data_IF_178327936857
#
_entry.id   IF_178327936857
#
_cell.length_a   1.000
_cell.length_b   1.000
_cell.length_c   1.000
_cell.angle_alpha   90.00
_cell.angle_beta   90.00
_cell.angle_gamma   90.00
#
_symmetry.space_group_name_H-M   'P 1'
#
loop_
_entity.id
_entity.type
_entity.pdbx_description
1 polymer ?
#
# COMPACT_ATOMS: atom_id res chain seq x y z
N UNK A 1 -48.63 13.55 50.16
CA UNK A 1 -48.27 13.62 48.64
C UNK A 1 -47.04 14.38 47.36
N UNK A 2 -46.34 15.53 48.16
CA UNK A 2 -45.26 15.69 47.71
C UNK A 2 -44.35 14.61 47.44
N UNK A 3 -44.05 13.72 48.48
CA UNK A 3 -42.57 12.62 48.12
C UNK A 3 -42.81 11.92 47.11
N UNK A 4 -43.99 11.37 46.74
CA UNK A 4 -44.28 10.16 45.50
C UNK A 4 -44.11 11.07 44.67
N UNK A 5 -44.44 12.43 44.18
CA UNK A 5 -43.77 13.00 43.06
C UNK A 5 -42.48 13.05 42.71
N UNK A 6 -41.43 13.26 43.68
CA UNK A 6 -40.06 13.94 43.12
C UNK A 6 -39.46 12.00 42.96
N UNK A 7 -40.25 11.01 43.48
CA UNK A 7 -39.42 10.16 43.02
C UNK A 7 -39.92 9.77 41.91
N UNK A 8 -41.16 9.75 41.02
CA UNK A 8 -41.67 9.37 39.69
C UNK A 8 -40.77 9.98 38.66
N UNK A 9 -40.85 11.62 38.86
CA UNK A 9 -39.48 12.50 38.07
C UNK A 9 -38.12 12.13 38.02
N UNK A 10 -37.56 11.46 39.06
CA UNK A 10 -36.51 11.34 39.46
C UNK A 10 -35.65 9.58 38.37
N UNK A 11 -36.84 8.92 38.68
CA UNK A 11 -37.02 7.87 37.92
C UNK A 11 -37.57 8.10 36.16
N UNK A 12 -37.87 8.63 36.02
CA UNK A 12 -38.15 9.27 34.46
C UNK A 12 -37.08 10.06 33.99
N UNK A 13 -36.66 10.85 34.74
CA UNK A 13 -34.73 11.53 34.26
C UNK A 13 -33.87 10.36 34.22
N UNK A 14 -33.80 9.54 35.06
CA UNK A 14 -32.69 8.08 34.89
C UNK A 14 -33.09 7.13 33.83
N UNK A 15 -34.68 7.23 33.31
CA UNK A 15 -34.87 6.13 32.12
C UNK A 15 -34.54 7.03 31.06
N UNK A 16 -34.99 8.11 30.90
CA UNK A 16 -34.96 8.97 29.48
C UNK A 16 -33.10 9.20 29.76
N UNK A 17 -32.08 9.60 30.55
CA UNK A 17 -30.35 9.71 30.43
C UNK A 17 -30.01 7.94 29.99
N UNK A 18 -30.34 7.30 30.26
CA UNK A 18 -30.35 5.19 30.01
C UNK A 18 -30.64 5.08 28.45
N UNK A 19 -31.82 5.87 28.17
CA UNK A 19 -32.00 6.10 26.67
C UNK A 19 -31.66 6.66 25.98
N UNK A 20 -31.25 8.20 26.54
CA UNK A 20 -29.86 8.61 25.26
C UNK A 20 -28.48 7.92 25.15
N UNK A 21 -28.32 7.32 26.93
CA UNK A 21 -26.73 6.70 26.54
C UNK A 21 -26.70 5.38 25.71
N UNK A 22 -27.98 4.46 25.33
CA UNK A 22 -27.92 3.77 24.53
C UNK A 22 -28.27 4.09 23.17
N UNK A 23 -28.94 5.12 23.14
CA UNK A 23 -29.01 5.44 21.05
C UNK A 23 -28.24 5.77 21.05
N UNK A 24 -26.71 6.14 21.63
CA UNK A 24 -25.91 6.41 20.83
C UNK A 24 -24.69 5.49 20.33
N UNK A 25 -25.26 3.95 20.77
CA UNK A 25 -24.53 3.11 19.53
C UNK A 25 -25.00 3.41 18.17
N UNK A 26 -24.11 3.81 17.80
CA UNK A 26 -23.82 4.34 16.22
C UNK A 26 -23.26 3.10 15.79
N UNK A 27 -24.64 2.89 14.77
CA UNK A 27 -24.54 0.83 14.07
C UNK A 27 -23.01 1.16 13.40
N UNK A 28 -22.33 1.05 13.99
CA UNK A 28 -20.85 0.11 13.41
C UNK A 28 -21.00 -0.64 11.93
N UNK A 29 -21.09 -0.20 10.93
CA UNK A 29 -21.36 -1.19 9.86
C UNK A 29 -20.16 -1.95 9.73
N UNK A 30 -20.21 -2.81 10.32
CA UNK A 30 -19.33 -4.12 10.30
C UNK A 30 -19.07 -4.27 8.62
N UNK A 31 -18.68 -3.81 8.01
CA UNK A 31 -18.23 -3.55 6.52
C UNK A 31 -16.40 -4.05 6.59
N UNK A 32 -16.41 -5.92 6.68
CA UNK A 32 -15.33 -6.57 7.35
C UNK A 32 -14.60 -5.82 6.13
N UNK A 33 -13.11 -5.61 6.04
CA UNK A 33 -12.48 -4.46 5.17
C UNK A 33 -12.04 -6.23 4.48
N UNK A 34 -11.83 -5.95 3.12
CA UNK A 34 -11.38 -7.54 2.41
C UNK A 34 -10.30 -7.27 1.75
N UNK A 35 -9.34 -7.81 2.19
CA UNK A 35 -8.10 -8.51 1.61
C UNK A 35 -8.12 -8.68 -0.06
N UNK A 36 -9.18 -9.60 -0.17
CA UNK A 36 -9.35 -10.14 -1.70
C UNK A 36 -10.27 -8.88 -2.46
N UNK A 37 -10.76 -8.03 -2.22
CA UNK A 37 -11.15 -7.00 -2.79
C UNK A 37 -9.86 -6.00 -2.98
N UNK A 38 -8.87 -5.98 -1.86
CA UNK A 38 -7.78 -4.68 -2.01
C UNK A 38 -6.84 -5.29 -3.27
N UNK A 39 -6.55 -7.08 -3.21
CA UNK A 39 -5.79 -7.16 -4.14
C UNK A 39 -5.91 -6.98 -5.59
N UNK A 40 -7.77 -7.18 -5.82
CA UNK A 40 -8.62 -6.81 -7.05
C UNK A 40 -8.25 -5.68 -7.83
N UNK A 41 -8.34 -4.57 -6.38
CA UNK A 41 -8.17 -2.94 -6.94
C UNK A 41 -7.16 -3.07 -7.52
N UNK A 42 -5.65 -3.50 -6.97
CA UNK A 42 -3.94 -3.39 -6.93
C UNK A 42 -4.15 -4.20 -8.37
N UNK A 43 -4.79 -4.81 -9.20
CA UNK A 43 -4.72 -4.43 -10.71
C UNK A 43 -4.91 -3.28 -11.46
N UNK A 44 -5.25 -2.31 -10.98
CA UNK A 44 -4.91 -0.76 -11.26
C UNK A 44 -3.83 -0.12 -9.97
N UNK A 45 -2.53 -0.18 -10.35
CA UNK A 45 -1.60 0.37 -9.73
C UNK A 45 -2.19 1.44 -8.77
N UNK A 46 -1.62 1.10 -7.32
CA UNK A 46 -2.38 1.88 -6.24
C UNK A 46 -3.15 1.50 -5.81
N UNK A 47 -4.55 1.48 -6.32
CA UNK A 47 -5.98 1.16 -5.94
C UNK A 47 -6.09 0.25 -5.10
N UNK A 48 -5.55 -0.57 -4.48
CA UNK A 48 -5.72 -1.28 -3.38
C UNK A 48 -4.95 -0.80 -1.89
N UNK A 49 -3.55 -0.23 -2.48
CA UNK A 49 -3.27 1.16 -1.28
C UNK A 49 -4.51 2.18 -1.00
N UNK A 50 -5.07 2.75 -2.00
CA UNK A 50 -6.41 3.77 -1.75
C UNK A 50 -6.97 3.05 -1.12
N UNK A 51 -7.84 1.94 -1.41
CA UNK A 51 -8.91 1.33 -1.05
C UNK A 51 -9.05 1.00 0.97
N UNK A 52 -7.51 0.24 0.85
CA UNK A 52 -7.04 0.13 2.33
C UNK A 52 -6.56 1.97 3.02
N UNK A 53 -6.02 2.91 2.04
CA UNK A 53 -5.92 3.79 2.90
C UNK A 53 -7.56 4.50 3.05
N UNK A 54 -8.54 4.30 2.42
CA UNK A 54 -9.90 4.52 3.20
C UNK A 54 -10.74 4.41 4.32
N UNK A 55 -10.05 2.88 4.62
CA UNK A 55 -10.30 2.53 5.62
C UNK A 55 -10.00 2.37 6.72
N UNK A 56 -8.32 2.86 6.85
CA UNK A 56 -7.53 2.96 7.99
C UNK A 56 -7.56 4.16 8.45
N UNK A 57 -7.26 4.30 10.36
CA UNK A 57 -7.89 5.68 10.92
C UNK A 57 -6.61 6.19 10.41
N UNK A 58 -7.00 7.43 10.89
CA UNK A 58 -6.34 9.01 10.85
C UNK A 58 -5.37 8.57 11.28
N UNK A 59 -3.52 8.73 11.07
CA UNK A 59 -2.48 8.61 11.40
C UNK A 59 -1.97 7.16 10.94
N UNK A 60 -2.22 6.14 10.09
CA UNK A 60 -1.99 5.01 9.67
C UNK A 60 -1.75 5.19 8.39
N UNK A 61 -2.32 5.97 7.34
CA UNK A 61 -2.76 6.50 6.45
C UNK A 61 -1.10 6.58 5.85
N UNK A 62 -1.12 5.62 4.78
CA UNK A 62 0.60 5.44 3.94
C UNK A 62 -0.09 5.36 2.60
N UNK A 63 -1.11 5.71 1.98
CA UNK A 63 -1.14 5.58 0.27
C UNK A 63 -0.53 6.96 -0.43
N UNK A 64 -0.35 8.11 0.70
CA UNK A 64 0.09 9.12 0.03
C UNK A 64 1.30 8.82 -0.81
N UNK A 65 2.76 8.03 -0.11
CA UNK A 65 3.46 7.91 -0.69
C UNK A 65 4.20 6.69 -1.44
N UNK A 66 3.07 5.38 -0.98
CA UNK A 66 3.27 4.27 -1.54
C UNK A 66 2.88 4.67 -2.95
N UNK A 67 1.92 5.25 -3.36
CA UNK A 67 1.14 5.16 -4.88
C UNK A 67 2.17 6.26 -5.64
N UNK A 68 2.70 6.80 -5.45
CA UNK A 68 3.79 7.64 -6.23
C UNK A 68 4.82 6.81 -6.14
N UNK A 69 5.57 5.89 -5.43
CA UNK A 69 6.95 5.05 -5.33
C UNK A 69 6.52 4.16 -6.45
N UNK A 70 5.20 3.42 -6.26
CA UNK A 70 4.79 2.06 -7.22
C UNK A 70 4.80 3.09 -8.64
N UNK A 71 4.07 3.95 -9.14
CA UNK A 71 4.14 4.65 -10.06
C UNK A 71 5.49 5.11 -10.85
N UNK A 72 6.95 5.69 -9.90
CA UNK A 72 7.53 5.20 -10.47
C UNK A 72 8.94 4.14 -10.32
N UNK A 73 8.40 3.48 -9.99
CA UNK A 73 8.83 2.32 -10.41
C UNK A 73 8.42 1.12 -11.70
N UNK A 74 7.38 1.54 -11.74
CA UNK A 74 6.42 1.14 -12.68
C UNK A 74 7.30 1.92 -14.11
N UNK A 75 6.84 3.23 -13.49
CA UNK A 75 7.35 4.50 -14.87
C UNK A 75 8.93 3.77 -15.78
N UNK A 76 9.77 3.48 -14.63
CA UNK A 76 11.04 3.98 -14.74
C UNK A 76 11.10 2.42 -15.30
N UNK A 77 10.90 1.56 -15.12
CA UNK A 77 10.79 0.12 -15.56
C UNK A 77 10.49 0.03 -16.54
N UNK A 78 9.34 0.30 -16.84
CA UNK A 78 8.11 0.64 -18.73
C UNK A 78 9.05 1.25 -19.50
N UNK A 79 9.50 2.29 -19.01
CA UNK A 79 10.41 3.50 -19.63
C UNK A 79 11.64 2.78 -20.59
N UNK A 80 12.97 2.43 -19.65
CA UNK A 80 14.01 1.55 -19.98
C UNK A 80 13.57 0.08 -20.92
N UNK A 81 12.46 -0.53 -20.54
CA UNK A 81 11.96 -1.45 -21.33
C UNK A 81 11.96 -0.90 -22.62
N UNK A 82 11.30 -0.13 -22.81
CA UNK A 82 11.17 0.40 -24.44
C UNK A 82 11.81 1.18 -25.23
N UNK A 83 12.80 1.87 -24.63
CA UNK A 83 13.99 2.39 -24.85
C UNK A 83 15.20 1.50 -25.52
N UNK A 84 15.31 0.25 -24.66
CA UNK A 84 16.25 -0.85 -24.79
C UNK A 84 15.19 -1.93 -26.05
N UNK A 85 14.04 -1.71 -26.03
CA UNK A 85 13.22 -2.68 -27.28
C UNK A 85 13.56 -1.34 -28.79
N UNK A 86 13.27 -0.19 -28.52
CA UNK A 86 13.93 0.62 -29.88
C UNK A 86 15.28 0.32 -30.50
N UNK A 87 16.55 0.61 -29.18
CA UNK A 87 17.31 0.47 -29.73
C UNK A 87 17.99 -1.22 -30.25
N UNK A 88 17.34 -2.09 -30.01
CA UNK A 88 17.64 -3.24 -30.41
C UNK A 88 17.07 -3.48 -31.66
N UNK A 89 15.96 -2.91 -31.57
CA UNK A 89 15.51 -2.86 -33.26
C UNK A 89 16.26 -1.66 -34.25
N UNK A 90 16.83 -1.20 -33.91
CA UNK A 90 17.32 -0.29 -34.71
C UNK A 90 18.73 -1.02 -34.98
N UNK A 91 19.70 -1.75 -33.72
CA UNK A 91 20.75 -2.36 -33.84
C UNK A 91 20.39 -3.48 -34.79
N UNK A 92 19.64 -4.25 -34.91
CA UNK A 92 19.35 -5.55 -35.48
C UNK A 92 19.17 -4.78 -37.05
N UNK A 93 18.61 -3.55 -37.32
CA UNK A 93 18.60 -3.23 -38.92
C UNK A 93 19.70 -3.10 -39.46
N UNK A 94 20.62 -2.82 -38.70
CA UNK A 94 21.97 -2.42 -38.40
C UNK A 94 22.55 -3.55 -39.12
N UNK A 95 22.49 -4.69 -37.90
CA UNK A 95 23.43 -6.06 -38.10
C UNK A 95 22.91 -6.89 -40.09
N UNK A 96 21.37 -6.91 -39.92
CA UNK A 96 21.15 -7.43 -41.25
C UNK A 96 21.64 -6.57 -42.37
N UNK A 97 21.54 -4.79 -42.88
CA UNK A 97 21.98 -4.35 -43.37
C UNK A 97 23.24 -4.51 -44.00
N UNK A 98 24.15 -5.02 -42.72
CA UNK A 98 25.74 -5.55 -43.16
C UNK A 98 25.84 -6.41 -43.53
N UNK A 99 24.98 -7.79 -43.12
CA UNK A 99 25.23 -8.83 -43.14
C UNK A 99 24.64 -9.01 -45.24
N UNK A 100 23.97 -8.14 -45.55
CA UNK A 100 23.28 -8.31 -47.00
C UNK A 100 24.41 -7.39 -48.15
N UNK A 101 24.95 -6.11 -47.37
CA UNK A 101 25.72 -5.34 -48.37
C UNK A 101 26.88 -4.93 -48.23
N UNK A 102 27.73 -5.20 -46.61
CA UNK A 102 29.22 -5.95 -46.37
C UNK A 102 29.25 -4.40 -46.08
N UNK A 103 28.88 -3.44 -45.72
CA UNK A 103 29.46 -1.80 -45.32
C UNK A 103 28.12 -1.38 -44.64
N UNK A 104 28.76 -0.95 -43.54
CA UNK A 104 27.59 -0.17 -42.41
C UNK A 104 26.72 0.75 -43.18
N UNK A 105 25.41 0.69 -42.26
CA UNK A 105 24.04 1.62 -42.84
C UNK A 105 24.64 3.04 -43.19
N UNK A 106 24.21 3.82 -44.19
CA UNK A 106 24.35 4.82 -43.87
C UNK A 106 23.12 6.23 -43.25
N UNK A 107 22.24 5.21 -43.08
CA UNK A 107 20.68 5.70 -42.43
C UNK A 107 21.33 5.91 -40.73
N UNK A 108 22.16 5.07 -40.58
CA UNK A 108 22.75 4.75 -38.64
C UNK A 108 24.25 5.21 -38.52
N UNK A 109 24.89 5.99 -38.87
CA UNK A 109 25.88 6.58 -38.59
C UNK A 109 26.43 6.51 -37.21
N UNK A 110 25.34 6.36 -36.85
CA UNK A 110 26.31 6.11 -34.78
C UNK A 110 26.90 5.26 -34.78
N UNK A 111 26.84 3.96 -35.42
CA UNK A 111 26.91 2.60 -35.52
C UNK A 111 28.24 2.31 -36.36
N UNK A 112 28.80 2.83 -37.47
CA UNK A 112 29.47 3.38 -38.13
C UNK A 112 31.19 2.87 -37.70
N UNK A 113 31.58 3.33 -36.82
CA UNK A 113 32.69 3.02 -35.90
C UNK A 113 32.68 1.18 -35.35
N UNK A 114 31.71 0.47 -35.23
CA UNK A 114 31.25 -0.42 -34.55
C UNK A 114 31.76 -1.66 -36.27
N UNK A 115 32.89 -2.73 -35.30
CA UNK A 115 32.58 -3.98 -36.33
C UNK A 115 31.03 -4.49 -36.46
N UNK A 116 30.96 -5.64 -36.79
CA UNK A 116 29.73 -6.25 -37.43
C UNK A 116 29.44 -7.18 -35.48
N UNK A 117 30.70 -8.26 -35.18
CA UNK A 117 30.95 -8.24 -33.45
C UNK A 117 30.47 -7.50 -32.62
N UNK A 118 30.79 -6.29 -32.75
CA UNK A 118 30.68 -4.97 -31.64
C UNK A 118 29.30 -4.67 -32.16
N UNK A 119 28.40 -4.62 -33.44
CA UNK A 119 26.39 -4.25 -33.42
C UNK A 119 25.85 -5.75 -32.95
N UNK A 120 26.98 -6.90 -32.89
CA UNK A 120 25.82 -7.97 -32.56
C UNK A 120 25.79 -7.99 -30.86
N UNK A 121 27.14 -7.47 -30.30
CA UNK A 121 27.37 -7.20 -28.65
C UNK A 121 26.77 -6.23 -28.12
N UNK A 122 26.64 -5.18 -29.36
CA UNK A 122 24.81 -4.68 -28.43
C UNK A 122 24.13 -4.74 -28.59
N UNK A 123 23.75 -6.09 -29.61
CA UNK A 123 22.01 -5.99 -29.77
C UNK A 123 21.87 -6.98 -28.79
N UNK A 124 22.85 -7.18 -28.44
CA UNK A 124 22.17 -8.79 -27.15
C UNK A 124 22.76 -8.13 -26.07
N UNK A 125 23.13 -7.05 -25.23
CA UNK A 125 23.07 -6.70 -24.61
C UNK A 125 21.69 -5.53 -24.23
N UNK A 126 21.40 -5.16 -25.35
CA UNK A 126 20.17 -4.20 -25.61
C UNK A 126 19.03 -4.84 -25.35
N UNK A 127 18.96 -6.96 -25.90
CA UNK A 127 17.98 -7.11 -25.57
C UNK A 127 18.32 -7.93 -23.93
N UNK A 128 19.35 -7.97 -23.34
CA UNK A 128 19.47 -8.54 -22.30
C UNK A 128 19.24 -7.57 -21.10
N UNK A 129 19.45 -6.36 -21.48
CA UNK A 129 18.88 -5.06 -20.87
C UNK A 129 16.95 -4.99 -20.55
N UNK A 130 16.17 -5.40 -21.79
CA UNK A 130 15.10 -5.11 -21.95
C UNK A 130 14.72 -6.39 -21.01
N UNK A 131 14.95 -7.81 -21.40
CA UNK A 131 14.34 -9.10 -20.72
C UNK A 131 14.39 -8.11 -19.44
N UNK A 132 15.40 -7.92 -18.79
CA UNK A 132 15.65 -7.48 -17.24
C UNK A 132 14.89 -6.38 -16.75
N UNK A 133 14.43 -5.20 -17.71
CA UNK A 133 13.60 -4.46 -17.36
C UNK A 133 12.15 -5.00 -17.45
N UNK A 134 11.57 -6.18 -18.00
CA UNK A 134 10.67 -6.67 -18.22
C UNK A 134 10.01 -7.45 -16.68
N UNK A 135 11.10 -8.20 -16.73
CA UNK A 135 11.23 -8.73 -15.47
C UNK A 135 11.14 -7.98 -14.27
N UNK A 136 11.72 -6.92 -14.23
CA UNK A 136 11.64 -5.78 -12.82
C UNK A 136 10.57 -5.27 -12.59
N UNK A 137 9.49 -4.96 -13.92
CA UNK A 137 8.40 -3.71 -14.07
C UNK A 137 7.11 -5.43 -13.96
N UNK A 138 7.52 -6.46 -14.12
CA UNK A 138 6.48 -7.42 -13.07
C UNK A 138 6.82 -8.07 -11.91
N UNK A 139 8.20 -7.89 -11.35
CA UNK A 139 8.33 -8.09 -9.81
C UNK A 139 8.04 -6.56 -9.45
N UNK A 140 8.04 -5.24 -9.61
CA UNK A 140 7.26 -4.18 -8.77
C UNK A 140 5.95 -4.23 -9.15
N UNK A 141 5.05 -4.53 -9.92
CA UNK A 141 3.72 -5.10 -9.94
C UNK A 141 3.45 -6.05 -9.45
N UNK A 142 3.62 -6.74 -9.36
CA UNK A 142 3.58 -8.23 -8.58
C UNK A 142 3.80 -7.75 -6.83
N UNK A 143 4.82 -7.09 -6.34
CA UNK A 143 4.84 -6.34 -5.19
C UNK A 143 3.96 -5.32 -4.86
N UNK A 144 3.49 -4.62 -5.41
CA UNK A 144 1.87 -3.69 -5.58
C UNK A 144 1.10 -4.49 -5.43
N UNK A 145 0.51 -5.52 -5.75
CA UNK A 145 -0.87 -6.47 -5.26
C UNK A 145 -0.58 -7.33 -3.87
N UNK A 146 1.03 -7.47 -3.49
CA UNK A 146 1.29 -8.62 -2.26
C UNK A 146 1.24 -7.33 -0.93
N UNK A 147 1.52 -6.15 -1.42
CA UNK A 147 1.69 -4.91 -0.75
C UNK A 147 0.28 -3.92 -0.01
N UNK A 148 -0.58 -4.52 -0.89
CA UNK A 148 -2.12 -3.87 -1.16
C UNK A 148 -3.03 -5.28 -0.33
N UNK A 149 -2.46 -6.67 -0.43
CA UNK A 149 -3.04 -7.63 -0.18
C UNK A 149 -2.94 -7.88 1.65
N UNK A 150 -1.51 -7.78 2.13
CA UNK A 150 -1.07 -7.36 3.27
C UNK A 150 -1.52 -6.53 4.21
N UNK A 151 -1.57 -5.31 3.62
CA UNK A 151 -1.77 -4.39 4.22
C UNK A 151 -3.31 -4.45 4.20
N UNK A 152 -4.12 -4.75 3.78
CA UNK A 152 -5.91 -4.96 3.72
C UNK A 152 -6.02 -5.84 5.30
N UNK A 153 -4.94 -6.84 5.38
CA UNK A 153 -4.99 -7.63 6.76
C UNK A 153 -5.03 -6.76 8.28
N UNK A 154 -4.60 -6.20 8.37
CA UNK A 154 -3.73 -4.78 9.34
C UNK A 154 -4.99 -3.94 9.03
N UNK A 155 -5.74 -3.75 8.26
CA UNK A 155 -7.03 -2.79 8.74
C UNK A 155 -7.73 -3.14 9.59
N UNK A 156 -8.30 -4.60 9.75
CA UNK A 156 -8.90 -5.31 10.75
C UNK A 156 -8.34 -4.89 11.74
N UNK A 157 -7.29 -5.17 11.73
CA UNK A 157 -6.27 -5.82 13.12
C UNK A 157 -5.83 -4.55 14.38
N UNK A 158 -6.89 -4.61 15.35
CA UNK A 158 -7.16 -3.58 16.22
C UNK A 158 -6.53 -3.86 17.52
N UNK A 159 -4.77 -3.89 17.97
CA UNK A 159 -4.55 -4.58 19.07
C UNK A 159 -4.90 -3.51 20.50
N UNK A 160 -5.42 -2.02 20.24
CA UNK A 160 -6.12 -1.19 20.75
C UNK A 160 -7.43 -1.46 21.70
N UNK A 161 -7.83 -2.76 21.24
CA UNK A 161 -9.32 -3.03 21.74
C UNK A 161 -8.81 -4.10 22.86
N UNK A 162 -8.10 -4.85 23.10
CA UNK A 162 -7.99 -6.22 23.28
C UNK A 162 -6.28 -5.74 25.09
N UNK A 163 -6.34 -4.53 24.90
CA UNK A 163 -5.19 -4.16 25.79
C UNK A 163 -5.44 -2.54 26.67
N UNK A 164 -5.37 -2.59 27.77
CA UNK A 164 -6.24 -1.34 28.28
C UNK A 164 -4.91 -1.04 29.72
N UNK A 165 -4.30 -0.24 29.86
CA UNK A 165 -3.22 0.28 30.53
C UNK A 165 -4.34 1.45 31.31
N UNK A 166 -4.47 0.73 32.61
CA UNK A 166 -4.99 1.96 33.70
C UNK A 166 -4.03 2.17 34.70
N UNK A 167 -3.89 3.45 34.74
CA UNK A 167 -2.81 4.35 35.73
C UNK A 167 -3.66 4.83 37.05
N UNK A 168 -3.59 4.13 38.00
CA UNK A 168 -4.61 4.47 39.51
C UNK A 168 -3.63 5.17 40.37
N UNK A 169 -3.77 6.42 41.18
CA UNK A 169 -3.17 6.34 42.44
C UNK A 169 -3.70 5.29 43.35
N UNK A 170 -2.39 4.29 43.77
CA UNK A 170 -3.27 3.63 45.23
C UNK A 170 -2.44 3.95 46.16
N UNK A 171 -3.26 4.07 47.90
CA UNK A 171 -2.72 4.43 48.74
C UNK A 171 -2.21 2.88 49.82
N UNK A 172 -1.09 2.34 50.12
CA UNK A 172 -0.89 0.59 49.86
C UNK A 172 -0.70 1.46 51.68
N UNK A 173 -0.98 2.07 52.20
CA UNK A 173 -1.51 2.50 53.68
C UNK A 173 -1.67 4.08 53.87
N UNK A 174 -2.04 4.38 54.94
CA UNK A 174 -2.53 5.77 55.49
C UNK A 174 -1.36 7.05 55.36
N UNK A 175 0.05 6.25 54.99
CA UNK A 175 0.74 7.46 54.91
C UNK A 175 2.17 6.90 54.00
N UNK A 176 1.84 5.94 52.85
CA UNK A 176 2.39 5.79 51.72
C UNK A 176 1.89 5.95 50.25
N UNK A 177 2.02 7.13 49.46
CA UNK A 177 0.76 7.45 48.39
C UNK A 177 1.90 6.21 47.29
N UNK A 178 1.36 5.84 46.26
CA UNK A 178 1.85 4.72 45.19
C UNK A 178 0.99 4.80 44.01
N UNK A 179 1.48 4.18 43.04
CA UNK A 179 0.66 4.46 41.48
C UNK A 179 0.27 2.57 41.24
N UNK A 180 -0.49 2.15 40.79
CA UNK A 180 -1.06 1.28 40.60
C UNK A 180 -1.03 1.01 39.03
N UNK A 181 -0.24 0.13 38.26
CA UNK A 181 -0.63 -0.30 36.87
C UNK A 181 -1.61 -1.44 37.06
N UNK A 182 -2.58 -1.28 36.17
CA UNK A 182 -3.22 -2.43 35.67
C UNK A 182 -3.36 -2.18 33.90
N UNK A 183 -2.88 -3.58 33.39
CA UNK A 183 -3.08 -4.19 32.33
C UNK A 183 -4.17 -5.41 32.33
N UNK A 184 -5.20 -4.62 31.60
CA UNK A 184 -6.05 -5.65 31.63
C UNK A 184 -6.11 -6.16 30.04
N UNK A 185 -6.20 -7.37 29.46
CA UNK A 185 -6.76 -7.71 28.76
C UNK A 185 -7.78 -8.35 28.48
N UNK A 186 -8.16 -8.08 26.78
CA UNK A 186 -10.04 -8.77 26.75
C UNK A 186 -10.01 -9.59 26.29
#
# INVERSE_FOLDING_TARGET
FAQAQDMNTDFLLRTAMLKDTISSTKKVKDTVHSPTKAALLSLIPGGGQIYNHLAMPKGKKKAFWKVPIIYAGLGATGYFAIKNQIEQKTLKKEYTFRSENGFPNPDLPQYANYDQQGVLTLFESKRTNRDLMIFAFIIVYGLNILDAHVEAHFVNFDVSKDLSLSILPAFHDVRTPGLSFSLNFK
#
